data_IF_753087145405
#
_entry.id   IF_753087145405
#
_cell.length_a   1.000
_cell.length_b   1.000
_cell.length_c   1.000
_cell.angle_alpha   90.00
_cell.angle_beta   90.00
_cell.angle_gamma   90.00
#
_symmetry.space_group_name_H-M   'P 1'
#
loop_
_entity.id
_entity.type
_entity.pdbx_description
1 polymer ?
#
# COMPACT_ATOMS: atom_id res chain seq x y z
N UNK A 1 28.79 -7.51 -7.17
CA UNK A 1 28.76 -6.42 -8.45
C UNK A 1 28.77 -4.79 -7.41
N UNK A 2 29.11 -3.82 -7.93
CA UNK A 2 29.11 -2.49 -7.22
C UNK A 2 27.57 -2.47 -7.25
N UNK A 3 26.55 -1.17 -6.64
CA UNK A 3 25.65 -1.04 -6.58
C UNK A 3 25.66 0.49 -6.82
N UNK A 4 25.00 1.23 -7.96
CA UNK A 4 25.18 1.91 -8.42
C UNK A 4 24.17 2.80 -7.58
N UNK A 5 24.00 4.52 -7.99
CA UNK A 5 23.18 5.89 -7.87
C UNK A 5 21.74 5.12 -8.60
N UNK A 6 22.15 4.16 -10.13
CA UNK A 6 21.34 4.64 -11.07
C UNK A 6 20.47 3.15 -10.72
N UNK A 7 20.83 2.07 -9.83
CA UNK A 7 20.68 1.19 -9.94
C UNK A 7 19.25 1.69 -8.38
N UNK A 8 20.01 2.24 -6.93
CA UNK A 8 18.89 2.69 -6.24
C UNK A 8 17.57 3.57 -6.60
N UNK A 9 18.22 4.37 -7.77
CA UNK A 9 17.08 5.42 -8.08
C UNK A 9 15.97 4.06 -8.63
N UNK A 10 16.55 3.63 -9.67
CA UNK A 10 15.07 2.30 -10.70
C UNK A 10 14.49 1.45 -9.21
N UNK A 11 15.35 1.15 -8.76
CA UNK A 11 14.55 0.21 -7.24
C UNK A 11 13.65 1.22 -6.41
N UNK A 12 13.91 2.16 -6.51
CA UNK A 12 12.62 3.39 -5.70
C UNK A 12 11.72 3.37 -6.84
N UNK A 13 11.96 3.79 -7.69
CA UNK A 13 11.12 3.93 -8.98
C UNK A 13 10.08 2.89 -8.97
N UNK A 14 10.06 1.64 -8.64
CA UNK A 14 9.87 0.40 -9.12
C UNK A 14 8.66 -0.07 -7.94
N UNK A 15 9.48 0.52 -6.73
CA UNK A 15 9.00 -0.20 -5.15
C UNK A 15 8.17 1.10 -4.49
N UNK A 16 8.89 2.12 -4.90
CA UNK A 16 8.13 3.64 -3.69
C UNK A 16 8.98 3.22 -2.57
N UNK A 17 10.21 2.48 -2.66
CA UNK A 17 10.49 2.75 -1.06
C UNK A 17 11.46 3.47 -0.66
N UNK A 18 12.12 3.73 0.26
CA UNK A 18 12.88 4.58 0.76
C UNK A 18 14.35 4.48 -0.08
N UNK A 19 15.26 5.37 -0.07
CA UNK A 19 16.40 5.66 -0.65
C UNK A 19 17.72 4.45 0.23
N UNK A 20 17.32 4.66 1.30
CA UNK A 20 18.74 3.93 2.47
C UNK A 20 17.61 2.48 2.29
N UNK A 21 16.70 2.06 1.98
CA UNK A 21 16.17 0.48 2.59
C UNK A 21 16.50 -0.09 0.57
N UNK A 22 16.33 1.17 -0.17
CA UNK A 22 16.52 0.19 -1.81
C UNK A 22 18.02 0.10 -1.85
N UNK A 23 18.88 0.88 -0.94
CA UNK A 23 20.32 0.47 -1.35
C UNK A 23 20.64 -0.55 -0.51
N UNK A 24 20.22 -0.41 0.84
CA UNK A 24 20.19 -1.58 1.62
C UNK A 24 19.94 -3.05 0.80
N UNK A 25 18.62 -3.22 0.11
CA UNK A 25 18.23 -4.19 -0.12
C UNK A 25 19.57 -4.52 -1.64
N UNK A 26 19.66 -3.57 -2.85
CA UNK A 26 20.66 -4.17 -3.51
C UNK A 26 22.04 -4.33 -2.96
N UNK A 27 22.26 -4.10 -1.83
CA UNK A 27 23.82 -4.60 -0.91
C UNK A 27 23.87 -5.75 -0.59
N UNK A 28 22.39 -6.01 -0.25
CA UNK A 28 22.46 -7.60 0.33
C UNK A 28 22.04 -8.64 -0.87
N UNK A 29 21.47 -8.17 -2.01
CA UNK A 29 21.76 -9.42 -2.80
C UNK A 29 22.20 -9.13 -4.20
N UNK A 30 23.64 -8.34 -4.25
CA UNK A 30 25.07 -8.15 -4.71
C UNK A 30 24.37 -7.59 -6.30
N UNK A 31 23.41 -6.31 -5.95
CA UNK A 31 22.78 -5.84 -6.95
C UNK A 31 21.65 -6.84 -8.18
N UNK A 32 21.32 -7.94 -7.57
CA UNK A 32 20.22 -8.04 -8.27
C UNK A 32 18.69 -7.77 -7.90
N UNK A 33 18.45 -6.94 -9.19
CA UNK A 33 16.97 -5.87 -8.79
C UNK A 33 15.83 -6.41 -8.18
N UNK A 34 15.24 -7.90 -9.20
CA UNK A 34 14.63 -8.65 -8.65
C UNK A 34 14.39 -9.11 -7.28
N UNK A 35 15.85 -10.14 -6.72
CA UNK A 35 15.62 -9.92 -5.72
C UNK A 35 15.85 -8.89 -4.67
N UNK A 36 16.23 -7.49 -4.94
CA UNK A 36 16.23 -6.98 -3.99
C UNK A 36 14.99 -6.11 -3.66
N UNK A 37 13.88 -6.30 -4.93
CA UNK A 37 12.45 -6.39 -5.07
C UNK A 37 11.68 -7.14 -3.76
N UNK A 38 11.78 -8.27 -4.15
CA UNK A 38 11.50 -9.45 -3.09
C UNK A 38 12.11 -9.09 -1.45
N UNK A 39 13.15 -8.93 -1.56
CA UNK A 39 13.84 -8.50 0.37
C UNK A 39 13.13 -7.49 0.66
N UNK A 40 13.20 -6.36 -0.18
CA UNK A 40 11.98 -4.61 0.05
C UNK A 40 10.07 -5.87 0.81
N UNK A 41 9.91 -6.37 -0.63
CA UNK A 41 8.93 -6.64 0.06
C UNK A 41 8.46 -7.45 1.56
N UNK A 42 9.28 -8.45 1.94
CA UNK A 42 9.69 -9.08 3.08
C UNK A 42 9.99 -8.20 3.91
N UNK A 43 10.69 -7.55 3.70
CA UNK A 43 11.51 -6.54 4.97
C UNK A 43 9.68 -5.72 5.32
N UNK A 44 9.00 -4.74 4.04
CA UNK A 44 7.66 -4.43 4.17
C UNK A 44 6.68 -4.79 5.33
N UNK A 45 6.92 -6.14 4.84
CA UNK A 45 5.60 -6.80 5.66
C UNK A 45 6.11 -7.31 7.26
N UNK A 46 7.32 -7.43 7.29
CA UNK A 46 7.99 -7.53 8.83
C UNK A 46 7.71 -6.25 9.63
N UNK A 47 7.83 -5.10 8.73
CA UNK A 47 8.00 -3.97 9.65
C UNK A 47 6.36 -3.68 9.75
N UNK A 48 5.10 -4.06 9.14
CA UNK A 48 3.96 -3.79 8.94
C UNK A 48 3.84 -4.43 9.98
N UNK A 49 3.82 -6.15 10.41
CA UNK A 49 3.44 -6.52 11.21
C UNK A 49 4.15 -6.31 12.57
N UNK A 50 4.88 -5.18 12.67
CA UNK A 50 5.91 -4.91 13.86
C UNK A 50 4.82 -3.76 14.45
N UNK A 51 3.80 -3.16 13.43
CA UNK A 51 2.90 -1.82 14.05
C UNK A 51 1.81 -2.09 14.07
N UNK A 52 1.48 -3.50 13.61
CA UNK A 52 -0.15 -4.29 13.47
C UNK A 52 -0.57 -3.59 14.88
N UNK A 53 -0.12 -3.74 15.88
CA UNK A 53 -0.74 -3.59 17.36
C UNK A 53 -0.84 -1.70 18.33
N UNK A 54 -0.26 -0.85 16.93
CA UNK A 54 -0.37 0.66 17.37
C UNK A 54 -2.04 1.09 16.89
N UNK A 55 -2.30 1.61 18.04
CA UNK A 55 -3.54 2.46 18.03
C UNK A 55 -3.72 3.33 16.55
N UNK A 56 -4.42 3.29 15.39
CA UNK A 56 -5.01 4.38 14.90
C UNK A 56 -6.68 4.33 15.19
N UNK A 57 -6.43 5.44 15.64
CA UNK A 57 -7.81 6.27 16.19
C UNK A 57 -8.52 7.01 15.57
N UNK A 58 -7.24 7.70 14.70
CA UNK A 58 -7.60 9.01 13.55
C UNK A 58 -7.94 8.41 12.50
N UNK A 59 -8.47 9.26 11.34
CA UNK A 59 -8.37 8.55 10.09
C UNK A 59 -9.74 9.39 9.11
N UNK A 60 -10.11 8.82 8.44
CA UNK A 60 -11.38 9.17 7.23
C UNK A 60 -12.44 8.57 7.52
N UNK A 61 -13.35 8.73 7.11
CA UNK A 61 -14.95 7.95 6.82
C UNK A 61 -15.29 8.69 4.85
N UNK A 62 -15.10 7.74 4.48
CA UNK A 62 -15.60 7.94 3.06
C UNK A 62 -17.04 7.59 2.12
N UNK A 63 -17.91 8.00 1.53
CA UNK A 63 -18.60 7.13 1.20
C UNK A 63 -18.79 7.52 -0.23
N UNK A 64 -19.30 7.35 -1.52
CA UNK A 64 -19.24 7.20 -2.49
C UNK A 64 -20.42 6.45 -3.51
N UNK A 65 -21.58 6.82 -4.36
CA UNK A 65 -22.64 6.42 -4.80
C UNK A 65 -21.86 6.03 -6.53
N UNK A 66 -22.81 4.91 -6.79
CA UNK A 66 -22.54 4.79 -8.24
C UNK A 66 -23.99 4.77 -9.22
N UNK A 67 -23.92 5.08 -10.16
CA UNK A 67 -25.57 5.42 -10.75
C UNK A 67 -26.85 5.25 -10.22
N UNK A 68 -26.39 6.39 -8.99
CA UNK A 68 -27.83 5.98 -8.18
C UNK A 68 -28.19 4.77 -7.55
N UNK A 69 -27.69 3.31 -7.81
CA UNK A 69 -28.06 1.91 -7.26
C UNK A 69 -27.30 1.48 -6.46
N UNK A 70 -26.29 1.89 -6.15
CA UNK A 70 -24.93 1.62 -5.16
C UNK A 70 -24.37 2.49 -4.34
N UNK A 71 -24.43 2.18 -3.28
CA UNK A 71 -23.80 3.07 -2.76
C UNK A 71 -22.85 2.38 -1.41
N UNK A 72 -21.28 2.79 -1.26
CA UNK A 72 -20.23 2.14 -0.21
C UNK A 72 -20.07 3.44 0.72
N UNK A 73 -19.49 3.16 1.87
CA UNK A 73 -18.79 3.77 2.92
C UNK A 73 -17.81 3.08 3.60
N UNK A 74 -16.73 3.47 3.26
CA UNK A 74 -15.64 2.89 3.85
C UNK A 74 -14.85 3.86 5.43
N UNK A 75 -14.24 3.26 6.35
CA UNK A 75 -13.92 3.67 6.89
C UNK A 75 -12.12 3.28 6.92
N UNK A 76 -10.88 4.15 6.79
CA UNK A 76 -9.62 3.91 6.62
C UNK A 76 -8.90 4.69 7.86
N UNK A 77 -8.41 4.06 8.58
CA UNK A 77 -8.52 4.36 10.04
C UNK A 77 -6.40 4.63 9.80
N UNK A 78 -5.73 5.97 10.24
CA UNK A 78 -4.68 6.34 10.99
C UNK A 78 -4.23 5.94 12.06
N UNK A 79 -2.77 6.85 12.56
CA UNK A 79 -2.38 6.42 13.73
C UNK A 79 -2.17 8.19 14.24
N UNK A 80 -2.46 9.09 13.32
CA UNK A 80 -2.43 10.83 13.46
C UNK A 80 -3.49 11.51 12.26
N UNK A 81 -3.89 12.67 13.17
CA UNK A 81 -4.61 13.15 12.31
C UNK A 81 -4.11 14.20 10.99
N UNK A 82 -2.85 14.04 10.89
CA UNK A 82 -1.85 14.59 9.72
C UNK A 82 -1.87 13.84 8.71
N UNK A 83 -2.04 12.74 9.03
CA UNK A 83 -1.97 11.21 7.77
C UNK A 83 -3.16 11.62 7.24
N UNK A 84 -4.21 11.65 8.34
CA UNK A 84 -5.73 11.98 7.25
C UNK A 84 -5.79 13.27 6.73
N UNK A 85 -4.97 14.16 6.81
CA UNK A 85 -5.26 15.50 6.21
C UNK A 85 -4.36 15.22 4.83
N UNK A 86 -3.37 14.30 4.68
CA UNK A 86 -2.35 14.11 3.67
C UNK A 86 -3.15 13.78 2.13
N UNK A 87 -2.64 14.64 1.24
CA UNK A 87 -3.75 14.23 -0.06
C UNK A 87 -3.37 12.79 -0.82
N UNK A 88 -2.32 11.88 -0.29
CA UNK A 88 -1.93 10.87 -0.93
C UNK A 88 -2.93 9.84 0.20
N UNK A 89 -2.87 10.17 1.19
CA UNK A 89 -3.58 9.41 2.10
C UNK A 89 -5.37 9.50 1.32
N UNK A 90 -5.76 10.40 1.60
CA UNK A 90 -6.75 10.68 0.95
C UNK A 90 -7.16 10.03 -0.72
N UNK A 91 -6.16 10.19 -1.23
CA UNK A 91 -6.09 9.61 -2.54
C UNK A 91 -6.13 7.83 -2.52
N UNK A 92 -5.63 7.46 -1.58
CA UNK A 92 -6.16 5.90 -1.59
C UNK A 92 -7.49 5.77 -0.83
N UNK A 93 -7.93 6.35 0.12
CA UNK A 93 -9.19 5.72 0.85
C UNK A 93 -9.99 6.50 -0.56
N UNK A 94 -9.96 7.30 -1.32
CA UNK A 94 -11.10 7.24 -2.51
C UNK A 94 -10.89 5.95 -3.11
N UNK A 95 -9.63 5.64 -3.68
CA UNK A 95 -9.31 4.64 -3.89
C UNK A 95 -10.08 3.13 -3.64
N UNK A 96 -9.66 3.09 -2.35
CA UNK A 96 -10.63 2.04 -1.76
C UNK A 96 -12.30 1.92 -1.32
N UNK A 97 -12.93 3.37 -1.47
CA UNK A 97 -13.85 3.30 -1.54
C UNK A 97 -14.79 3.08 -3.09
N UNK A 98 -14.09 3.31 -3.82
CA UNK A 98 -14.12 2.92 -5.77
C UNK A 98 -14.04 1.43 -5.65
N UNK A 99 -13.20 0.53 -4.79
CA UNK A 99 -12.97 -0.41 -5.12
C UNK A 99 -14.19 -1.33 -4.11
N UNK A 100 -14.58 -0.67 -3.30
CA UNK A 100 -15.75 -0.92 -2.87
C UNK A 100 -17.37 -0.73 -3.00
N UNK A 101 -17.16 0.10 -3.91
CA UNK A 101 -18.28 0.47 -4.94
C UNK A 101 -18.81 -0.64 -5.95
N UNK A 102 -17.44 -1.54 -6.35
CA UNK A 102 -17.64 -2.55 -7.28
C UNK A 102 -17.61 -3.78 -6.85
N UNK A 103 -17.39 -4.08 -5.54
CA UNK A 103 -17.10 -5.29 -5.03
C UNK A 103 -18.46 -6.27 -5.11
N UNK A 104 -17.96 -7.54 -4.70
CA UNK A 104 -19.25 -8.64 -4.76
C UNK A 104 -18.51 -9.49 -3.43
N UNK A 105 -17.51 -8.70 -2.80
CA UNK A 105 -17.23 -9.53 -1.74
C UNK A 105 -18.45 -9.61 -0.43
N UNK A 106 -18.34 -10.94 0.25
CA UNK A 106 -19.66 -10.78 1.22
C UNK A 106 -19.00 -10.81 2.53
N UNK A 107 -17.93 -10.67 2.47
CA UNK A 107 -17.04 -9.92 4.07
C UNK A 107 -15.74 -9.36 3.56
N UNK A 108 -14.88 -8.79 5.02
CA UNK A 108 -14.17 -7.96 4.60
C UNK A 108 -12.89 -9.10 4.38
N UNK A 109 -12.10 -10.27 4.96
CA UNK A 109 -11.46 -10.89 4.44
C UNK A 109 -11.51 -11.58 3.01
N UNK A 110 -12.87 -11.68 2.37
CA UNK A 110 -13.01 -11.64 1.07
C UNK A 110 -12.69 -10.63 -0.05
N UNK A 111 -12.58 -9.13 0.54
CA UNK A 111 -12.82 -8.22 -0.02
C UNK A 111 -11.16 -7.74 0.21
N UNK A 112 -10.40 -8.03 1.17
CA UNK A 112 -9.25 -7.81 1.34
C UNK A 112 -8.10 -9.00 0.22
N UNK A 113 -8.76 -9.57 -0.19
CA UNK A 113 -7.94 -10.69 -1.12
C UNK A 113 -8.62 -10.49 -2.05
N UNK A 114 -8.75 -9.28 -3.10
CA UNK A 114 -9.45 -9.36 -4.13
C UNK A 114 -8.24 -8.33 -4.43
N UNK A 115 -7.80 -8.94 -5.97
CA UNK A 115 -6.99 -7.61 -6.55
C UNK A 115 -7.55 -6.31 -6.58
N UNK A 116 -6.29 -5.82 -6.72
CA UNK A 116 -6.16 -4.04 -6.25
C UNK A 116 -6.47 -3.52 -7.18
N UNK A 117 -7.38 -2.69 -7.85
CA UNK A 117 -8.13 -1.94 -9.06
C UNK A 117 -6.96 -1.10 -9.38
N UNK A 118 -6.12 -0.57 -8.96
CA UNK A 118 -5.28 0.04 -9.23
C UNK A 118 -4.07 -0.40 -9.39
N UNK A 119 -3.61 -1.48 -9.22
CA UNK A 119 -2.80 -2.36 -9.32
C UNK A 119 -2.79 -3.64 -9.40
N UNK A 120 -3.46 -4.71 -10.15
CA UNK A 120 -3.79 -5.76 -10.07
C UNK A 120 -3.01 -7.22 -9.97
N UNK A 121 -1.85 -6.45 -10.09
CA UNK A 121 -0.95 -7.77 -9.26
C UNK A 121 -0.56 -7.80 -8.05
N UNK A 122 -1.15 -6.87 -7.20
CA UNK A 122 -1.61 -6.49 -5.84
C UNK A 122 -3.11 -6.64 -5.33
N UNK A 123 -2.98 -7.91 -3.92
CA UNK A 123 -4.39 -7.79 -3.15
C UNK A 123 -4.63 -6.33 -2.74
N UNK A 124 -5.80 -6.41 -2.15
CA UNK A 124 -6.33 -4.71 -1.16
C UNK A 124 -5.57 -4.87 -0.53
N UNK A 125 -4.89 -6.22 0.48
CA UNK A 125 -4.07 -6.17 1.95
C UNK A 125 -2.77 -5.47 1.56
#
# INVERSE_FOLDING_TARGET
>A
MAVTASMVKELREMTGAGMMDCKKALNETNGDMDAAVEFLRKNGQAKAEKKAGRIAAEGLVKAAVKDDKVAAIVEVNSETDFVAKNAEFQGFVDAVVNQALNTEAADMDAFMAQAWNADPSKTVQ
#
